data_IF_942943659766
#
_entry.id   IF_942943659766
#
_cell.length_a   1.000
_cell.length_b   1.000
_cell.length_c   1.000
_cell.angle_alpha   90.00
_cell.angle_beta   90.00
_cell.angle_gamma   90.00
#
_symmetry.space_group_name_H-M   'P 1'
#
loop_
_entity.id
_entity.type
_entity.pdbx_description
1 polymer ?
#
# COMPACT_ATOMS: atom_id res chain seq x y z
N UNK A 1 15.22 -0.75 -21.95
CA UNK A 1 13.45 0.18 -20.98
C UNK A 1 14.38 1.36 -20.50
N UNK A 2 13.75 2.53 -20.77
CA UNK A 2 13.52 3.95 -20.46
C UNK A 2 12.28 4.35 -20.15
N UNK A 3 12.35 4.50 -19.01
CA UNK A 3 10.44 4.89 -18.05
C UNK A 3 10.39 6.40 -18.38
N UNK A 4 9.79 6.37 -19.11
CA UNK A 4 9.18 7.66 -19.94
C UNK A 4 8.65 8.94 -19.05
N UNK A 5 8.50 8.27 -17.68
CA UNK A 5 7.11 9.60 -16.73
C UNK A 5 7.16 8.22 -15.60
N UNK A 6 6.91 9.11 -14.34
CA UNK A 6 6.93 8.15 -12.86
C UNK A 6 8.08 8.40 -12.15
N UNK A 7 8.59 9.32 -10.68
CA UNK A 7 9.09 8.75 -9.99
C UNK A 7 8.91 7.32 -9.05
N UNK A 8 9.88 6.81 -8.45
CA UNK A 8 9.15 6.17 -7.78
C UNK A 8 9.63 6.60 -6.12
N UNK A 9 8.67 7.25 -5.07
CA UNK A 9 9.07 7.94 -4.37
C UNK A 9 8.67 7.32 -3.27
N UNK A 10 9.06 7.33 -2.05
CA UNK A 10 9.07 6.50 -0.60
C UNK A 10 8.04 5.96 0.03
N UNK A 11 7.15 6.18 -0.67
CA UNK A 11 5.33 5.05 -0.62
C UNK A 11 5.21 4.09 -1.33
N UNK A 12 5.67 4.41 -2.65
CA UNK A 12 5.68 3.77 -4.04
C UNK A 12 6.77 2.13 -3.49
N UNK A 13 8.23 3.01 -2.97
CA UNK A 13 9.04 2.02 -3.08
C UNK A 13 9.13 1.38 -2.34
N UNK A 14 8.14 1.63 -0.90
CA UNK A 14 7.65 0.93 0.17
C UNK A 14 6.99 -0.34 -0.62
N UNK A 15 5.89 0.07 -1.12
CA UNK A 15 5.31 -1.00 -1.46
C UNK A 15 5.57 -2.06 -2.44
N UNK A 16 6.21 -1.39 -3.64
CA UNK A 16 6.99 -2.21 -4.49
C UNK A 16 8.04 -3.12 -3.93
N UNK A 17 8.70 -3.08 -2.56
CA UNK A 17 9.53 -4.05 -2.20
C UNK A 17 9.41 -4.73 -0.97
N UNK A 18 7.83 -4.00 -0.42
CA UNK A 18 7.47 -4.79 0.68
C UNK A 18 7.75 -4.62 1.90
N UNK A 19 8.70 -3.03 2.09
CA UNK A 19 8.89 -2.18 3.64
C UNK A 19 7.77 -1.39 3.84
N UNK A 20 7.55 -1.13 5.37
CA UNK A 20 7.07 -0.38 5.45
C UNK A 20 6.08 -0.52 7.02
N UNK A 21 4.98 -0.28 6.97
CA UNK A 21 4.29 -0.10 8.52
C UNK A 21 3.31 -2.02 7.59
N UNK A 22 3.77 -2.76 7.34
CA UNK A 22 2.83 -3.84 6.94
C UNK A 22 3.13 -4.89 8.00
N UNK A 23 2.23 -5.95 8.38
CA UNK A 23 2.36 -6.59 9.69
C UNK A 23 3.38 -7.51 9.95
N UNK A 24 3.45 -8.23 8.07
CA UNK A 24 4.41 -9.29 7.95
C UNK A 24 5.98 -8.84 7.99
N UNK A 25 6.20 -7.58 7.25
CA UNK A 25 7.37 -6.86 7.74
C UNK A 25 7.82 -6.82 9.13
N UNK A 26 6.86 -5.70 9.66
CA UNK A 26 7.15 -5.59 10.96
C UNK A 26 7.51 -6.57 12.17
N UNK A 27 6.58 -7.63 11.25
CA UNK A 27 6.57 -9.16 12.65
C UNK A 27 8.34 -10.06 12.00
N UNK A 28 8.69 -10.01 10.91
CA UNK A 28 9.80 -10.68 10.32
C UNK A 28 10.78 -9.73 11.59
N UNK A 29 10.78 -8.26 11.71
CA UNK A 29 12.08 -7.79 12.63
C UNK A 29 11.51 -7.81 14.58
N UNK A 30 10.50 -8.22 14.28
CA UNK A 30 10.18 -8.62 15.94
C UNK A 30 10.14 -7.12 16.32
N UNK A 31 9.31 -6.58 15.35
CA UNK A 31 8.68 -5.14 15.52
C UNK A 31 7.28 -5.46 16.11
N UNK A 32 6.01 -6.34 15.35
CA UNK A 32 4.91 -6.83 16.04
C UNK A 32 4.68 -7.99 16.35
N UNK A 33 4.14 -8.71 17.21
CA UNK A 33 4.08 -9.88 17.52
C UNK A 33 3.36 -10.86 16.65
N UNK A 34 2.88 -10.40 15.60
CA UNK A 34 2.04 -11.03 14.56
C UNK A 34 1.94 -10.32 13.65
N UNK A 35 2.01 -11.10 12.02
CA UNK A 35 1.78 -10.46 11.36
C UNK A 35 1.00 -10.04 10.65
N UNK A 36 -0.81 -10.29 11.33
CA UNK A 36 -2.24 -9.33 11.13
C UNK A 36 -2.05 -7.78 10.67
N UNK A 37 -2.84 -7.66 9.88
CA UNK A 37 -3.32 -6.22 9.55
C UNK A 37 -4.30 -5.59 10.54
N UNK A 38 -3.18 -4.63 10.90
CA UNK A 38 -4.30 -3.94 12.37
C UNK A 38 -5.64 -2.79 11.84
N UNK A 39 -6.10 -3.28 10.73
CA UNK A 39 -7.40 -2.50 10.10
C UNK A 39 -8.28 -3.88 10.29
N UNK A 40 -8.10 -4.75 9.35
CA UNK A 40 -9.27 -5.76 9.16
C UNK A 40 -8.94 -7.09 9.86
N UNK A 41 -7.78 -7.02 10.73
CA UNK A 41 -6.93 -8.96 11.50
C UNK A 41 -6.70 -9.88 10.61
N UNK A 42 -6.98 -9.23 9.19
CA UNK A 42 -6.30 -10.67 8.41
C UNK A 42 -5.05 -10.94 8.43
N UNK A 43 -4.60 -11.64 8.27
CA UNK A 43 -3.09 -12.33 7.91
C UNK A 43 -2.77 -13.32 6.62
N UNK A 44 -1.43 -13.28 6.11
CA UNK A 44 0.02 -12.16 6.39
C UNK A 44 -0.63 -10.66 5.88
N UNK A 45 -0.19 -9.48 6.54
CA UNK A 45 -0.37 -8.49 6.00
C UNK A 45 0.75 -8.06 5.17
N UNK A 46 0.66 -8.53 4.21
CA UNK A 46 1.57 -8.31 3.11
C UNK A 46 1.14 -6.75 2.08
N UNK A 47 1.95 -6.32 1.21
CA UNK A 47 1.72 -5.30 0.19
C UNK A 47 0.54 -5.70 -0.94
N UNK A 48 0.27 -6.68 -0.99
CA UNK A 48 -0.28 -7.33 -2.10
C UNK A 48 -2.21 -7.33 -1.22
N UNK A 49 -1.86 -7.67 0.49
CA UNK A 49 -3.08 -7.74 1.33
C UNK A 49 -3.22 -5.92 1.18
N UNK A 50 -2.54 -5.44 1.43
CA UNK A 50 -2.71 -3.83 1.95
C UNK A 50 -3.53 -2.89 0.86
N UNK A 51 -3.16 -3.47 -0.45
CA UNK A 51 -3.63 -2.60 -1.64
C UNK A 51 -4.27 -3.15 -2.07
N UNK A 52 -4.60 -4.43 -2.56
CA UNK A 52 -5.96 -5.25 -3.08
C UNK A 52 -6.88 -5.80 -2.53
N UNK A 53 -6.65 -6.24 -1.26
CA UNK A 53 -7.45 -7.08 -0.62
C UNK A 53 -7.98 -6.17 0.62
N UNK A 54 -7.65 -5.52 1.18
CA UNK A 54 -8.02 -4.84 2.50
C UNK A 54 -8.91 -4.24 2.70
N UNK A 55 -10.57 -4.37 3.35
CA UNK A 55 -11.82 -4.10 2.77
C UNK A 55 -11.63 -2.25 3.77
N UNK A 56 -10.38 -1.98 4.24
CA UNK A 56 -10.42 -0.68 4.75
C UNK A 56 -9.90 0.34 3.67
N UNK A 57 -9.77 -0.71 2.95
CA UNK A 57 -9.33 0.45 1.10
C UNK A 57 -10.27 0.07 0.20
N UNK A 58 -11.33 -0.67 0.28
CA UNK A 58 -12.62 -0.48 -0.90
C UNK A 58 -12.87 0.88 -1.62
N UNK A 59 -13.23 1.61 -0.99
CA UNK A 59 -13.84 2.93 -1.21
C UNK A 59 -12.58 3.01 -2.20
N UNK A 60 -11.02 3.32 -1.24
CA UNK A 60 -10.33 4.13 -2.27
C UNK A 60 -9.71 3.64 -3.67
N UNK A 61 -9.75 2.15 -3.89
CA UNK A 61 -9.98 0.94 -4.68
C UNK A 61 -10.54 1.33 -5.79
N UNK A 62 -12.09 1.32 -5.39
CA UNK A 62 -13.37 1.33 -6.13
C UNK A 62 -13.14 3.21 -6.64
N UNK A 63 -12.67 4.13 -6.06
CA UNK A 63 -12.82 5.68 -6.47
C UNK A 63 -11.34 5.56 -7.51
N UNK A 64 -10.53 4.72 -7.34
CA UNK A 64 -9.47 4.76 -8.35
C UNK A 64 -9.45 3.80 -9.72
N UNK A 65 -10.17 3.13 -9.63
CA UNK A 65 -10.83 2.11 -10.44
C UNK A 65 -11.56 3.04 -11.43
N UNK A 66 -12.59 3.59 -11.18
CA UNK A 66 -13.20 4.80 -11.76
C UNK A 66 -12.08 5.56 -12.91
N UNK A 67 -11.48 6.46 -12.18
CA UNK A 67 -10.33 7.39 -12.91
C UNK A 67 -9.13 6.05 -14.09
N UNK A 68 -9.03 5.19 -13.68
CA UNK A 68 -7.62 4.23 -14.27
C UNK A 68 -8.71 3.30 -15.83
N UNK A 69 -9.88 3.69 -15.32
CA UNK A 69 -10.82 2.55 -16.45
C UNK A 69 -11.02 1.34 -15.99
N UNK A 70 -10.45 0.36 -14.89
CA UNK A 70 -10.40 -0.76 -14.92
C UNK A 70 -9.68 -0.85 -12.89
N UNK A 71 -10.32 -2.31 -12.51
CA UNK A 71 -9.57 -2.20 -10.83
C UNK A 71 -8.33 -2.63 -10.86
N UNK A 72 -7.74 -2.05 -10.08
CA UNK A 72 -6.18 -2.76 -9.71
C UNK A 72 -5.67 -3.54 -9.42
N UNK A 73 -5.31 -4.38 -9.89
CA UNK A 73 -4.30 -5.79 -9.62
C UNK A 73 -3.14 -6.18 -9.36
N UNK A 74 -2.60 -6.86 -8.92
CA UNK A 74 -1.25 -7.07 -8.44
C UNK A 74 -0.43 -7.23 -10.22
N UNK A 75 -1.16 -8.04 -11.11
CA UNK A 75 -1.35 -8.33 -12.65
C UNK A 75 -1.17 -7.00 -13.62
N UNK A 76 -1.86 -5.88 -12.99
CA UNK A 76 -2.08 -4.75 -14.09
C UNK A 76 -1.58 -3.47 -13.41
N UNK A 77 -1.40 -3.52 -12.48
CA UNK A 77 -0.82 -2.10 -11.55
C UNK A 77 0.01 -1.61 -12.47
N UNK A 78 1.15 -2.34 -12.62
CA UNK A 78 2.58 -1.68 -12.92
C UNK A 78 2.21 -1.01 -14.84
N UNK A 79 1.53 -2.31 -15.77
CA UNK A 79 1.09 -1.82 -16.69
C UNK A 79 0.01 -0.71 -16.56
N UNK A 80 -0.63 -0.35 -15.64
CA UNK A 80 -1.46 0.79 -15.55
C UNK A 80 -0.61 1.85 -15.60
N UNK A 81 0.14 2.18 -14.63
CA UNK A 81 0.72 3.16 -14.45
C UNK A 81 2.15 3.77 -15.41
N UNK A 82 2.27 2.49 -16.38
CA UNK A 82 3.34 2.77 -17.41
C UNK A 82 2.39 3.40 -18.49
N UNK A 83 1.32 3.55 -19.05
CA UNK A 83 0.60 3.71 -19.84
C UNK A 83 0.39 5.22 -19.95
N UNK A 84 0.25 5.85 -19.34
CA UNK A 84 0.58 7.51 -19.08
C UNK A 84 1.05 8.03 -17.41
N UNK A 85 1.17 8.89 -17.83
CA UNK A 85 1.82 9.88 -16.42
C UNK A 85 0.40 9.96 -15.08
N UNK A 86 -1.00 10.19 -16.49
CA UNK A 86 -2.26 10.12 -14.73
C UNK A 86 -2.24 9.12 -14.38
N UNK A 87 -2.40 7.89 -15.00
CA UNK A 87 -2.54 6.83 -13.92
C UNK A 87 -1.14 6.60 -13.08
N UNK A 88 -0.46 6.71 -13.34
CA UNK A 88 1.11 6.92 -12.43
C UNK A 88 0.64 7.45 -11.16
N UNK A 89 0.47 8.95 -11.49
CA UNK A 89 -0.31 10.19 -10.50
C UNK A 89 -0.73 9.19 -9.60
N UNK A 90 -2.10 8.77 -10.40
CA UNK A 90 -3.64 8.28 -9.25
C UNK A 90 -2.87 6.93 -8.49
N UNK A 91 -2.31 6.16 -9.20
CA UNK A 91 -1.95 4.71 -8.05
C UNK A 91 -0.96 5.53 -7.88
N UNK A 92 -0.01 6.47 -7.36
CA UNK A 92 0.52 6.63 -6.52
C UNK A 92 0.62 7.67 -5.94
N UNK A 93 -0.71 8.46 -5.69
CA UNK A 93 -1.53 9.06 -4.78
C UNK A 93 -2.24 8.03 -3.53
N UNK A 94 -2.98 7.04 -4.60
CA UNK A 94 -3.66 5.96 -3.54
C UNK A 94 -2.75 5.47 -2.95
N UNK A 95 -1.22 4.89 -3.58
CA UNK A 95 -0.85 3.93 -2.47
C UNK A 95 -0.22 4.69 -1.61
N UNK A 96 0.37 6.23 -1.98
CA UNK A 96 0.97 7.02 -1.08
C UNK A 96 -0.38 7.29 0.44
N UNK A 97 -1.41 7.61 0.02
CA UNK A 97 -2.70 7.41 1.09
C UNK A 97 -2.42 6.24 1.78
N UNK A 98 -3.00 5.24 1.94
CA UNK A 98 -2.88 4.23 2.11
C UNK A 98 -1.69 3.82 2.91
N UNK A 99 -0.48 3.79 2.46
CA UNK A 99 0.51 3.78 3.80
C UNK A 99 1.14 4.67 4.61
N UNK A 100 0.95 6.30 4.23
CA UNK A 100 0.64 7.04 4.91
C UNK A 100 -0.09 6.98 6.29
N UNK A 101 -1.83 6.47 5.88
CA UNK A 101 -2.49 6.32 7.16
C UNK A 101 -2.11 5.13 7.66
N UNK A 102 -1.47 4.12 7.12
CA UNK A 102 -1.00 2.50 8.11
C UNK A 102 0.33 3.31 8.67
N UNK A 103 0.99 4.20 8.49
CA UNK A 103 2.04 4.54 9.58
C UNK A 103 1.76 5.12 10.39
N UNK A 104 0.64 6.26 10.47
CA UNK A 104 -0.10 6.71 11.43
C UNK A 104 -0.80 5.62 12.33
N UNK A 105 -1.45 4.54 12.19
CA UNK A 105 -1.77 3.66 12.68
C UNK A 105 -0.70 2.83 13.76
N UNK A 106 0.34 3.06 13.00
CA UNK A 106 1.79 1.84 13.23
C UNK A 106 1.91 2.94 14.32
N UNK A 107 2.17 4.02 14.25
CA UNK A 107 3.19 5.19 15.28
C UNK A 107 2.13 5.25 16.59
N UNK A 108 0.52 4.86 16.03
CA UNK A 108 -0.31 5.14 17.42
C UNK A 108 -0.22 3.71 18.03
N UNK A 109 0.08 2.66 17.44
CA UNK A 109 0.05 1.59 18.28
C UNK A 109 1.69 1.64 19.01
N UNK A 110 2.80 1.97 18.72
CA UNK A 110 3.88 2.39 18.93
C UNK A 110 3.69 2.99 20.71
N UNK A 111 3.26 4.15 20.88
CA UNK A 111 2.58 4.97 21.55
C UNK A 111 2.03 4.04 22.85
N UNK A 112 1.09 4.01 22.07
CA UNK A 112 -0.01 3.43 22.92
C UNK A 112 0.90 2.28 24.11
N UNK A 113 1.75 1.19 23.22
CA UNK A 113 2.76 0.18 24.34
C UNK A 113 3.95 0.73 24.68
N UNK A 114 4.23 2.28 24.82
CA UNK A 114 5.36 2.67 25.25
C UNK A 114 5.11 3.36 26.98
N UNK A 115 3.38 2.86 26.85
CA UNK A 115 2.71 3.23 28.59
C UNK A 115 2.90 2.54 29.45
#
# INVERSE_FOLDING_TARGET
YSRKHGEVKYHLAQFLTGHGAFGEYLHRFRRRNTDRCQLCGLSPDTPEHAIYECDAWERQRQDLAVYVGEQIKVENTVKLMMQNKENWMRIEDAVTKILKTREEVEREEERRNAI
#
